data_IF_474106025830
#
_entry.id   IF_474106025830
#
_cell.length_a   1.000
_cell.length_b   1.000
_cell.length_c   1.000
_cell.angle_alpha   90.00
_cell.angle_beta   90.00
_cell.angle_gamma   90.00
#
_symmetry.space_group_name_H-M   'P 1'
#
loop_
_entity.id
_entity.type
_entity.pdbx_description
1 polymer ?
#
# COMPACT_ATOMS: atom_id res chain seq x y z
N UNK A 1 -11.66 -14.27 50.24
CA UNK A 1 -12.96 -13.54 49.94
C UNK A 1 -12.88 -13.19 48.58
N UNK A 2 -13.77 -13.86 47.85
CA UNK A 2 -14.95 -14.42 47.22
C UNK A 2 -15.32 -12.75 45.74
N UNK A 3 -15.54 -13.84 45.00
CA UNK A 3 -16.22 -14.29 44.55
C UNK A 3 -15.92 -15.11 42.95
N UNK A 4 -15.93 -16.12 43.32
CA UNK A 4 -16.13 -17.06 41.96
C UNK A 4 -18.12 -16.80 41.61
N UNK A 5 -17.89 -17.22 40.61
CA UNK A 5 -19.58 -17.47 39.77
C UNK A 5 -19.28 -18.50 38.66
N UNK A 6 -18.89 -19.72 38.82
CA UNK A 6 -19.58 -20.38 37.28
C UNK A 6 -21.48 -20.69 37.77
N UNK A 7 -21.96 -20.48 36.48
CA UNK A 7 -23.32 -21.80 36.39
C UNK A 7 -23.71 -21.23 35.08
N UNK A 8 -23.68 -22.64 34.36
CA UNK A 8 -24.36 -23.31 33.38
C UNK A 8 -24.94 -22.76 31.93
N UNK A 9 -24.22 -22.85 31.48
CA UNK A 9 -25.13 -24.09 30.16
C UNK A 9 -27.03 -23.79 29.29
N UNK A 10 -26.78 -23.24 28.72
CA UNK A 10 -28.46 -24.36 27.70
C UNK A 10 -27.77 -23.86 26.32
N UNK A 11 -27.76 -25.05 25.49
CA UNK A 11 -27.87 -25.31 24.00
C UNK A 11 -29.37 -25.44 24.28
N UNK A 12 -30.19 -25.57 22.77
CA UNK A 12 -29.51 -25.08 21.49
C UNK A 12 -30.99 -24.77 20.51
N UNK A 13 -30.90 -24.20 19.47
CA UNK A 13 -31.93 -24.25 18.15
C UNK A 13 -32.73 -22.72 17.57
N UNK A 14 -32.84 -23.23 16.15
CA UNK A 14 -33.46 -22.59 15.51
C UNK A 14 -33.05 -21.16 14.47
N UNK A 15 -32.79 -21.64 13.37
CA UNK A 15 -32.82 -20.98 11.80
C UNK A 15 -33.42 -19.77 11.88
N UNK A 16 -33.46 -19.09 11.09
CA UNK A 16 -34.06 -17.56 10.78
C UNK A 16 -33.55 -17.36 9.09
N UNK A 17 -33.36 -18.11 8.50
CA UNK A 17 -32.67 -17.46 6.76
C UNK A 17 -33.63 -16.28 6.47
N UNK A 18 -33.26 -15.18 6.65
CA UNK A 18 -34.18 -13.73 5.81
C UNK A 18 -33.49 -13.88 4.26
N UNK A 19 -34.55 -14.32 3.58
CA UNK A 19 -33.78 -13.99 2.02
C UNK A 19 -34.46 -12.65 1.44
N UNK A 20 -34.12 -11.65 1.20
CA UNK A 20 -34.36 -10.66 0.49
C UNK A 20 -34.86 -10.92 -0.43
N UNK A 21 -36.35 -10.64 -0.30
CA UNK A 21 -37.54 -10.70 -1.53
C UNK A 21 -37.60 -9.08 -2.04
N UNK A 22 -37.32 -8.81 -2.65
CA UNK A 22 -37.52 -7.33 -3.51
C UNK A 22 -38.75 -7.15 -3.66
N UNK A 23 -40.11 -6.79 -3.08
CA UNK A 23 -41.13 -6.81 -3.79
C UNK A 23 -41.32 -5.22 -4.39
N UNK A 24 -41.64 -5.27 -5.63
CA UNK A 24 -42.09 -4.35 -6.39
C UNK A 24 -43.59 -4.43 -6.38
N UNK A 25 -44.04 -3.59 -6.42
CA UNK A 25 -45.70 -2.96 -5.78
C UNK A 25 -45.66 -2.00 -7.04
N UNK A 26 -46.71 -2.02 -8.34
CA UNK A 26 -47.70 -1.00 -8.96
C UNK A 26 -48.91 -1.05 -8.14
N UNK A 27 -49.16 0.31 -8.42
CA UNK A 27 -50.61 0.70 -8.16
C UNK A 27 -50.72 2.22 -7.74
N UNK A 28 -51.24 3.42 -8.72
CA UNK A 28 -52.05 4.60 -9.23
C UNK A 28 -52.46 5.42 -7.84
N UNK A 29 -52.93 6.79 -7.22
CA UNK A 29 -52.64 7.57 -8.35
C UNK A 29 -52.66 9.21 -7.80
N UNK A 30 -52.21 9.85 -8.08
CA UNK A 30 -52.16 11.62 -7.56
C UNK A 30 -51.08 12.43 -7.81
N UNK A 31 -50.86 13.43 -8.80
CA UNK A 31 -50.49 14.81 -9.26
C UNK A 31 -49.72 15.32 -8.40
N UNK A 32 -48.81 16.51 -8.51
CA UNK A 32 -48.17 17.22 -9.53
C UNK A 32 -46.68 17.35 -9.39
N UNK A 33 -45.71 17.71 -10.35
CA UNK A 33 -44.56 18.17 -11.06
C UNK A 33 -43.47 18.17 -9.94
N UNK A 34 -42.59 17.60 -11.02
CA UNK A 34 -41.25 17.80 -10.76
C UNK A 34 -40.34 18.07 -12.01
N UNK A 35 -39.12 18.64 -11.99
CA UNK A 35 -38.03 18.82 -12.55
C UNK A 35 -37.54 18.19 -14.00
N UNK A 36 -37.13 17.97 -15.00
CA UNK A 36 -36.01 17.09 -15.51
C UNK A 36 -34.65 17.41 -14.49
N UNK A 37 -33.64 16.71 -14.05
CA UNK A 37 -32.88 15.66 -15.26
C UNK A 37 -31.56 15.71 -15.56
N UNK A 38 -30.98 15.79 -14.02
CA UNK A 38 -29.36 15.34 -14.45
C UNK A 38 -28.99 14.20 -12.91
N UNK A 39 -29.50 13.28 -12.85
CA UNK A 39 -28.85 12.12 -12.27
C UNK A 39 -27.44 11.53 -13.04
N UNK A 40 -26.21 11.83 -12.55
CA UNK A 40 -25.62 10.64 -12.51
C UNK A 40 -25.90 9.36 -12.28
N UNK A 41 -26.48 8.70 -12.82
CA UNK A 41 -26.36 7.39 -12.09
C UNK A 41 -24.99 6.69 -12.44
N UNK A 42 -24.02 6.42 -11.12
CA UNK A 42 -22.95 5.71 -11.11
C UNK A 42 -23.46 4.67 -11.11
N UNK A 43 -22.91 4.38 -12.79
CA UNK A 43 -23.01 2.44 -13.06
C UNK A 43 -21.97 1.92 -12.00
N UNK A 44 -21.85 1.74 -11.03
CA UNK A 44 -21.10 0.72 -10.37
C UNK A 44 -21.11 -0.78 -11.22
N UNK A 45 -20.61 -0.96 -12.27
CA UNK A 45 -20.78 -2.42 -12.92
C UNK A 45 -19.82 -2.99 -11.42
N UNK A 46 -20.38 -3.96 -11.23
CA UNK A 46 -19.45 -5.35 -10.55
C UNK A 46 -18.07 -5.22 -10.73
N UNK A 47 -17.19 -4.72 -10.72
CA UNK A 47 -15.77 -5.45 -11.15
C UNK A 47 -15.61 -6.70 -10.49
N UNK A 48 -15.98 -7.61 -11.47
CA UNK A 48 -16.02 -8.71 -11.32
C UNK A 48 -14.37 -9.24 -10.55
N UNK A 49 -14.11 -9.61 -9.55
CA UNK A 49 -12.90 -10.05 -9.06
C UNK A 49 -12.62 -11.52 -9.30
N UNK A 50 -11.96 -11.64 -10.12
CA UNK A 50 -11.63 -12.63 -10.57
C UNK A 50 -10.14 -12.84 -9.38
N UNK A 51 -10.54 -13.70 -8.34
CA UNK A 51 -9.49 -14.11 -7.36
C UNK A 51 -9.14 -15.92 -7.88
N UNK A 52 -7.67 -16.00 -7.48
CA UNK A 52 -7.87 -17.52 -7.99
C UNK A 52 -8.36 -18.43 -6.48
N UNK A 53 -9.21 -19.26 -7.62
CA UNK A 53 -10.01 -19.98 -6.75
C UNK A 53 -8.95 -21.40 -6.39
N UNK A 54 -8.44 -20.99 -4.84
CA UNK A 54 -7.28 -21.58 -4.27
C UNK A 54 -8.46 -22.85 -3.93
N UNK A 55 -8.29 -24.34 -4.43
CA UNK A 55 -9.65 -25.03 -3.74
C UNK A 55 -8.91 -25.37 -2.28
N UNK A 56 -10.78 -25.17 -1.14
CA UNK A 56 -10.51 -25.15 0.23
C UNK A 56 -9.31 -26.27 0.53
N UNK A 57 -8.58 -26.11 1.17
CA UNK A 57 -7.36 -27.34 1.50
C UNK A 57 -7.51 -27.20 3.16
N UNK A 58 -7.47 -27.97 4.38
CA UNK A 58 -8.00 -27.63 5.80
C UNK A 58 -6.28 -27.43 6.35
N UNK A 59 -6.25 -26.80 6.85
CA UNK A 59 -4.59 -26.67 7.45
C UNK A 59 -4.39 -27.24 9.00
N UNK A 60 -5.38 -27.47 10.11
CA UNK A 60 -5.65 -27.44 11.40
C UNK A 60 -5.99 -26.95 12.13
N UNK A 61 -6.03 -25.97 11.69
CA UNK A 61 -6.07 -24.80 12.99
C UNK A 61 -5.22 -23.89 12.58
N UNK A 62 -3.92 -24.35 12.01
CA UNK A 62 -2.76 -23.46 11.87
C UNK A 62 -3.01 -22.11 12.03
N UNK A 63 -1.68 -21.59 13.45
CA UNK A 63 -1.75 -20.45 12.90
C UNK A 63 -0.39 -19.60 12.25
N UNK A 64 -1.11 -18.37 11.29
CA UNK A 64 -0.58 -17.78 10.86
C UNK A 64 0.20 -16.65 10.89
N UNK A 65 1.49 -15.88 11.56
CA UNK A 65 1.77 -15.47 12.52
C UNK A 65 2.31 -14.21 11.17
N UNK A 66 1.41 -12.73 11.40
CA UNK A 66 1.84 -11.94 10.37
C UNK A 66 2.63 -10.79 11.32
N UNK A 67 3.99 -10.50 11.25
CA UNK A 67 5.00 -9.55 11.74
C UNK A 67 4.48 -8.43 11.21
N UNK A 68 3.34 -6.94 11.87
CA UNK A 68 3.57 -6.10 11.58
C UNK A 68 4.07 -4.89 12.56
N UNK A 69 4.75 -3.58 11.58
CA UNK A 69 5.34 -2.50 12.08
C UNK A 69 4.32 -1.80 13.37
N UNK A 70 5.03 -1.96 14.63
CA UNK A 70 4.26 -1.13 15.74
C UNK A 70 3.74 0.07 15.46
N UNK A 71 2.54 0.47 15.46
CA UNK A 71 1.68 1.62 15.77
C UNK A 71 2.38 2.84 15.91
N UNK A 72 2.44 3.69 15.38
CA UNK A 72 3.22 5.06 15.91
C UNK A 72 2.26 6.39 15.50
N UNK A 73 2.17 7.55 15.69
CA UNK A 73 1.67 8.72 15.47
C UNK A 73 1.53 8.81 13.52
N UNK A 74 2.28 8.38 13.02
CA UNK A 74 2.71 8.51 11.52
C UNK A 74 1.37 6.89 10.89
N UNK A 75 2.11 5.63 11.77
CA UNK A 75 1.02 4.73 11.35
C UNK A 75 0.16 3.74 12.06
N UNK A 76 -0.74 4.85 12.34
CA UNK A 76 -1.63 4.58 13.91
C UNK A 76 -3.07 3.46 12.86
N UNK A 77 -2.83 3.19 11.78
CA UNK A 77 -3.87 2.68 10.85
C UNK A 77 -3.97 1.38 10.26
N UNK A 78 -2.89 0.81 10.56
CA UNK A 78 -2.55 -0.32 10.51
C UNK A 78 -3.89 -1.60 10.52
N UNK A 79 -4.34 -1.62 9.45
CA UNK A 79 -5.90 -2.49 9.40
C UNK A 79 -6.19 -3.45 8.34
N UNK A 80 -4.68 -3.80 8.23
CA UNK A 80 -4.63 -4.42 6.95
C UNK A 80 -4.60 -6.36 7.27
N UNK A 81 -4.95 -6.30 8.94
CA UNK A 81 -5.17 -7.78 8.81
C UNK A 81 -5.55 -7.63 10.63
N UNK A 82 -5.16 -7.10 11.43
CA UNK A 82 -5.62 -6.74 13.12
C UNK A 82 -7.01 -6.62 12.96
N UNK A 83 -8.12 -6.71 12.22
CA UNK A 83 -9.21 -5.79 12.58
C UNK A 83 -10.20 -7.51 13.03
N UNK A 84 -10.54 -7.33 14.03
CA UNK A 84 -10.95 -8.54 15.13
C UNK A 84 -12.77 -8.62 15.18
N UNK A 85 -13.47 -7.36 15.35
CA UNK A 85 -14.48 -7.03 15.07
C UNK A 85 -15.20 -5.86 13.96
N UNK A 86 -16.63 -6.20 13.39
CA UNK A 86 -16.84 -5.31 13.05
C UNK A 86 -17.50 -4.25 13.91
N UNK A 87 -17.23 -2.61 12.72
CA UNK A 87 -17.59 -1.25 14.21
C UNK A 87 -19.18 -0.69 13.12
N UNK A 88 -18.94 -1.14 12.18
CA UNK A 88 -20.27 -0.59 11.08
C UNK A 88 -19.30 0.24 10.02
N UNK A 89 -18.14 0.55 9.99
CA UNK A 89 -17.18 1.17 9.16
C UNK A 89 -16.90 0.37 8.06
N UNK A 90 -17.00 1.06 6.77
CA UNK A 90 -17.18 -0.39 5.53
C UNK A 90 -16.03 -0.90 5.20
N UNK A 91 -14.71 -0.09 5.30
CA UNK A 91 -13.58 -0.59 5.72
C UNK A 91 -13.11 -1.70 6.62
N UNK A 92 -13.35 -1.58 7.54
CA UNK A 92 -13.30 -1.65 8.70
C UNK A 92 -13.93 -3.41 8.76
N UNK A 93 -15.18 -3.50 7.82
CA UNK A 93 -16.09 -4.72 8.33
C UNK A 93 -15.36 -5.25 7.02
N UNK A 94 -15.35 -5.13 6.04
CA UNK A 94 -14.59 -6.05 5.08
C UNK A 94 -13.66 -6.73 5.05
N UNK A 95 -12.56 -6.06 6.06
CA UNK A 95 -11.08 -6.65 6.31
C UNK A 95 -11.68 -7.80 7.47
N UNK A 96 -12.52 -7.39 8.21
CA UNK A 96 -13.22 -8.49 9.39
C UNK A 96 -13.58 -9.79 8.71
N UNK A 97 -14.66 -9.72 7.46
CA UNK A 97 -15.29 -10.50 6.77
C UNK A 97 -14.37 -11.46 6.00
N UNK A 98 -13.15 -10.98 5.03
CA UNK A 98 -12.33 -11.41 5.16
C UNK A 98 -11.50 -12.19 5.36
N UNK A 99 -11.12 -11.89 6.54
CA UNK A 99 -10.01 -12.79 7.63
C UNK A 99 -11.33 -14.09 7.86
N UNK A 100 -12.38 -14.08 8.81
CA UNK A 100 -13.25 -14.81 8.85
C UNK A 100 -13.63 -15.61 8.12
N UNK A 101 -13.29 -15.63 6.33
CA UNK A 101 -13.57 -16.49 5.00
C UNK A 101 -12.27 -17.38 4.99
N UNK A 102 -11.15 -16.67 4.83
CA UNK A 102 -9.89 -17.13 5.10
C UNK A 102 -9.79 -18.26 6.06
N UNK A 103 -9.94 -17.83 7.45
CA UNK A 103 -9.79 -18.89 8.62
C UNK A 103 -11.21 -19.69 8.62
N UNK A 104 -12.19 -19.73 8.08
CA UNK A 104 -12.56 -20.70 7.88
C UNK A 104 -12.74 -21.97 6.74
N UNK A 105 -12.17 -21.38 5.48
CA UNK A 105 -12.27 -21.73 4.25
C UNK A 105 -11.12 -22.78 4.32
N UNK A 106 -10.11 -22.10 5.23
CA UNK A 106 -8.54 -22.91 4.80
C UNK A 106 -8.16 -23.49 6.75
N UNK A 107 -9.37 -23.35 7.74
CA UNK A 107 -9.32 -23.97 8.62
C UNK A 107 -7.49 -23.53 9.55
N UNK A 108 -7.29 -22.32 9.10
CA UNK A 108 -6.24 -21.50 9.59
C UNK A 108 -6.50 -20.32 10.75
N UNK A 109 -5.70 -19.90 11.73
CA UNK A 109 -5.89 -19.09 12.16
C UNK A 109 -5.13 -17.78 11.81
N UNK A 110 -5.41 -16.44 12.16
CA UNK A 110 -4.57 -15.26 11.42
C UNK A 110 -4.25 -14.34 12.40
N UNK A 111 -3.11 -14.57 13.16
CA UNK A 111 -2.36 -13.77 14.38
C UNK A 111 -1.02 -12.21 14.03
N UNK A 112 -1.25 -11.47 14.43
CA UNK A 112 -0.77 -10.76 14.66
C UNK A 112 0.39 -10.21 16.01
N UNK A 113 1.58 -9.81 15.03
CA UNK A 113 2.35 -9.03 16.02
C UNK A 113 3.26 -8.17 16.06
N UNK A 114 3.00 -6.96 16.56
CA UNK A 114 3.05 -5.48 16.29
C UNK A 114 4.81 -5.56 17.04
N UNK A 115 5.41 -5.39 15.95
CA UNK A 115 6.91 -4.66 16.82
C UNK A 115 7.81 -4.43 15.65
N UNK A 116 9.07 -3.83 15.71
CA UNK A 116 10.30 -3.95 14.95
C UNK A 116 10.40 -4.96 14.07
N UNK A 117 10.25 -4.68 12.56
CA UNK A 117 10.10 -5.65 11.92
C UNK A 117 11.30 -5.94 11.43
N UNK A 118 12.88 -5.22 11.09
CA UNK A 118 13.58 -5.16 10.89
C UNK A 118 14.50 -6.21 11.72
N UNK A 119 14.39 -5.94 13.11
CA UNK A 119 14.64 -6.26 14.37
C UNK A 119 14.60 -7.37 15.00
N UNK A 120 13.23 -7.68 14.76
CA UNK A 120 12.49 -9.09 14.47
C UNK A 120 12.68 -10.10 13.97
N UNK A 121 13.22 -9.42 12.91
CA UNK A 121 13.68 -10.58 11.32
C UNK A 121 15.00 -10.73 11.90
N UNK A 122 15.72 -9.86 11.76
CA UNK A 122 16.89 -10.56 12.19
C UNK A 122 17.39 -11.06 13.19
N UNK A 123 16.61 -11.15 14.58
CA UNK A 123 16.76 -12.23 15.94
C UNK A 123 16.16 -13.64 15.50
N UNK A 124 14.97 -13.72 14.87
CA UNK A 124 14.76 -14.94 14.58
C UNK A 124 15.30 -15.69 13.65
N UNK A 125 15.78 -15.21 12.17
CA UNK A 125 16.56 -15.91 11.42
C UNK A 125 17.72 -16.37 12.27
N UNK A 126 18.58 -15.69 12.83
CA UNK A 126 19.89 -15.86 13.58
C UNK A 126 20.21 -16.44 14.82
N UNK A 127 18.49 -16.82 15.68
CA UNK A 127 18.42 -18.34 16.33
C UNK A 127 18.05 -19.00 15.82
N UNK A 128 17.58 -19.40 14.53
CA UNK A 128 16.52 -20.73 13.94
C UNK A 128 15.50 -20.47 14.16
N UNK A 129 14.88 -19.47 14.21
CA UNK A 129 13.22 -19.50 15.52
C UNK A 129 12.27 -19.29 14.17
N UNK A 130 11.33 -19.66 13.65
CA UNK A 130 10.15 -19.51 13.17
C UNK A 130 9.05 -18.93 13.72
N UNK A 131 9.28 -17.87 14.53
CA UNK A 131 8.02 -17.27 15.29
C UNK A 131 6.78 -16.30 14.33
N UNK A 132 7.40 -16.26 13.11
CA UNK A 132 7.03 -15.19 11.79
C UNK A 132 6.44 -16.10 11.17
N UNK A 133 5.71 -15.95 9.76
CA UNK A 133 5.32 -16.57 8.43
C UNK A 133 5.45 -15.29 7.43
N UNK A 134 4.54 -14.12 7.48
CA UNK A 134 4.81 -13.22 6.95
C UNK A 134 5.28 -11.94 7.49
N UNK A 135 6.12 -11.33 6.86
CA UNK A 135 6.29 -9.66 7.53
C UNK A 135 6.28 -8.22 6.61
N UNK A 136 4.93 -7.35 7.51
CA UNK A 136 4.67 -6.58 6.74
C UNK A 136 5.74 -5.26 7.07
N UNK A 137 6.31 -4.81 6.46
CA UNK A 137 7.48 -3.96 6.81
C UNK A 137 7.52 -2.78 5.86
N UNK A 138 8.26 -2.04 6.05
CA UNK A 138 8.74 -0.99 5.49
C UNK A 138 9.62 -1.04 4.11
N UNK A 139 9.36 -0.29 3.24
CA UNK A 139 10.38 -0.99 1.97
C UNK A 139 11.88 -1.06 2.05
N UNK A 140 12.20 0.26 2.70
CA UNK A 140 13.71 0.44 3.41
C UNK A 140 14.66 -1.04 3.85
N UNK A 141 13.17 -1.39 5.11
CA UNK A 141 14.21 -2.56 6.23
C UNK A 141 13.96 -3.69 5.44
N UNK A 142 12.58 -3.80 4.27
CA UNK A 142 12.32 -5.14 3.80
C UNK A 142 13.89 -5.39 2.63
N UNK A 143 14.04 -4.19 1.83
CA UNK A 143 15.52 -4.68 1.04
C UNK A 143 16.86 -5.05 2.01
N UNK A 144 16.75 -4.18 2.90
CA UNK A 144 17.98 -3.97 3.80
C UNK A 144 18.04 -5.67 4.47
N UNK A 145 16.98 -6.36 5.22
CA UNK A 145 16.39 -7.34 5.17
C UNK A 145 17.13 -8.65 3.98
N UNK A 146 16.36 -8.37 2.89
CA UNK A 146 16.81 -8.91 1.94
C UNK A 146 17.70 -9.12 1.88
N UNK A 147 18.42 -8.28 1.51
CA UNK A 147 20.28 -8.15 1.82
C UNK A 147 21.23 -8.85 2.31
N UNK A 148 20.60 -9.45 3.82
CA UNK A 148 20.94 -9.55 4.45
C UNK A 148 20.89 -11.71 4.12
N UNK A 149 19.71 -11.51 3.45
CA UNK A 149 19.30 -13.14 2.95
C UNK A 149 18.25 -13.96 4.03
N UNK A 150 17.80 -12.63 4.62
CA UNK A 150 16.54 -12.77 5.85
C UNK A 150 15.30 -13.17 5.26
N UNK A 151 14.90 -13.22 4.15
CA UNK A 151 13.92 -13.05 3.27
C UNK A 151 13.92 -14.08 2.11
N UNK A 152 12.53 -14.65 1.94
CA UNK A 152 12.06 -15.90 1.11
C UNK A 152 12.02 -15.10 -0.65
N UNK A 153 12.48 -15.65 -1.46
CA UNK A 153 11.89 -15.15 -2.67
C UNK A 153 10.75 -15.54 -3.36
N UNK A 154 9.77 -14.41 -2.90
CA UNK A 154 8.28 -14.54 -3.33
C UNK A 154 8.08 -15.49 -4.42
N UNK A 155 9.08 -15.05 -5.92
CA UNK A 155 8.89 -16.06 -6.59
C UNK A 155 9.12 -17.76 -6.62
N UNK A 156 9.61 -18.41 -5.32
CA UNK A 156 9.77 -19.13 -5.22
C UNK A 156 8.72 -19.98 -3.74
N UNK A 157 7.70 -19.09 -3.33
CA UNK A 157 6.78 -19.25 -2.64
C UNK A 157 5.87 -20.10 -3.29
N UNK A 158 4.88 -21.23 -3.12
CA UNK A 158 4.05 -22.31 -3.42
C UNK A 158 2.76 -20.82 -3.66
N UNK A 159 1.53 -21.22 -4.68
CA UNK A 159 0.71 -20.71 -4.65
C UNK A 159 0.70 -19.10 -4.63
N UNK A 160 2.17 -18.21 -4.55
CA UNK A 160 2.59 -16.82 -5.26
C UNK A 160 2.70 -16.86 -6.56
N UNK A 161 1.94 -15.97 -6.66
CA UNK A 161 1.96 -15.94 -8.64
C UNK A 161 1.68 -14.21 -8.31
N UNK A 162 3.13 -13.40 -8.75
CA UNK A 162 3.16 -12.14 -8.75
C UNK A 162 2.75 -11.26 -10.25
N UNK A 163 2.29 -12.26 -11.19
CA UNK A 163 1.56 -11.93 -12.13
C UNK A 163 0.28 -11.47 -11.94
N UNK A 164 -0.59 -11.87 -10.90
CA UNK A 164 -1.61 -11.39 -10.40
C UNK A 164 -1.69 -10.18 -10.49
N UNK A 165 -3.69 -9.60 -10.80
CA UNK A 165 -3.95 -7.62 -11.13
C UNK A 165 -4.30 -7.41 -9.79
N UNK A 166 -3.74 -8.07 -8.27
CA UNK A 166 -3.82 -7.72 -7.40
C UNK A 166 -2.29 -7.50 -6.84
N UNK A 167 -1.42 -7.76 -7.37
CA UNK A 167 -0.20 -7.42 -7.29
C UNK A 167 0.02 -6.39 -7.82
N UNK A 168 0.64 -5.08 -7.22
CA UNK A 168 1.06 -3.51 -8.06
C UNK A 168 2.52 -4.10 -8.88
N UNK A 169 2.61 -4.21 -10.15
CA UNK A 169 3.37 -4.79 -11.40
C UNK A 169 4.10 -3.67 -11.33
N UNK A 170 4.50 -2.05 -11.24
CA UNK A 170 5.58 -1.84 -10.87
C UNK A 170 6.30 -2.07 -9.86
N UNK A 171 5.78 -2.38 -8.27
CA UNK A 171 6.77 -2.48 -7.46
C UNK A 171 7.09 -3.95 -7.64
N UNK A 172 6.49 -5.00 -8.40
CA UNK A 172 7.18 -6.39 -8.81
C UNK A 172 8.49 -6.08 -9.77
N UNK A 173 8.00 -5.20 -10.26
CA UNK A 173 8.84 -5.00 -12.14
C UNK A 173 9.68 -4.32 -11.68
N UNK A 174 9.55 -3.24 -10.81
CA UNK A 174 10.64 -2.30 -9.78
C UNK A 174 11.57 -2.96 -8.80
N UNK A 175 11.10 -3.74 -8.32
CA UNK A 175 11.42 -4.09 -6.93
C UNK A 175 12.39 -5.44 -7.03
N UNK A 176 12.61 -5.90 -8.25
CA UNK A 176 13.11 -7.38 -8.41
C UNK A 176 14.94 -6.75 -7.97
N UNK A 177 15.24 -7.45 -7.52
CA UNK A 177 16.88 -7.64 -7.47
C UNK A 177 17.34 -9.19 -8.11
N UNK A 178 18.46 -9.42 -8.80
CA UNK A 178 19.00 -10.44 -9.66
C UNK A 178 17.76 -11.19 -10.05
N UNK A 179 16.70 -10.78 -10.49
CA UNK A 179 15.32 -11.73 -11.19
C UNK A 179 14.53 -12.18 -9.70
N UNK A 180 14.70 -11.69 -8.63
CA UNK A 180 14.17 -12.40 -7.48
C UNK A 180 13.08 -11.44 -6.96
N UNK A 181 12.16 -11.61 -6.32
CA UNK A 181 11.44 -10.64 -5.52
C UNK A 181 11.55 -10.91 -4.25
N UNK A 182 11.70 -10.05 -3.36
CA UNK A 182 11.88 -10.31 -1.93
C UNK A 182 10.66 -9.49 -0.91
N UNK A 183 9.97 -8.45 -1.67
CA UNK A 183 8.96 -8.12 -1.34
C UNK A 183 8.42 -7.11 -2.71
N UNK A 184 6.91 -7.71 -2.38
CA UNK A 184 5.62 -7.25 -3.31
C UNK A 184 4.36 -5.93 -2.63
N UNK A 185 4.04 -5.55 -3.19
CA UNK A 185 2.94 -4.79 -2.66
C UNK A 185 1.51 -5.17 -3.40
N UNK A 186 0.82 -5.56 -2.56
CA UNK A 186 -0.75 -5.96 -2.95
C UNK A 186 -2.03 -4.75 -2.60
N UNK A 187 -3.23 -5.04 -2.87
CA UNK A 187 -4.52 -4.61 -2.64
C UNK A 187 -4.54 -4.98 -1.18
N UNK A 188 -3.93 -5.71 -0.52
CA UNK A 188 -4.22 -5.89 0.93
C UNK A 188 -3.25 -3.90 1.69
N UNK A 189 -2.63 -3.61 0.87
CA UNK A 189 -1.88 -2.44 1.36
C UNK A 189 -2.91 -1.31 0.97
N UNK A 190 -3.84 -1.15 2.46
CA UNK A 190 -4.70 0.34 2.31
C UNK A 190 -3.43 1.47 3.07
N UNK A 191 -2.49 1.07 3.23
CA UNK A 191 -1.81 2.78 3.64
C UNK A 191 -1.43 2.98 2.61
N UNK A 192 -1.21 2.31 1.47
CA UNK A 192 -0.67 3.05 -0.31
C UNK A 192 -1.68 4.34 -1.14
N UNK A 193 -3.15 4.01 -0.29
CA UNK A 193 -4.10 4.84 -0.13
C UNK A 193 -4.36 5.95 0.39
N UNK A 194 -4.44 5.84 1.91
CA UNK A 194 -4.42 6.31 2.83
C UNK A 194 -3.48 7.58 2.85
N UNK A 195 -2.22 7.10 2.27
CA UNK A 195 -1.07 8.24 1.81
C UNK A 195 -0.96 8.73 0.66
N UNK A 196 -1.62 8.00 -0.58
CA UNK A 196 -1.95 9.19 -1.66
C UNK A 196 -2.15 10.44 -1.83
N UNK A 197 -0.56 10.92 -1.89
CA UNK A 197 -0.29 12.09 -2.30
C UNK A 197 -1.78 13.42 -3.27
N UNK A 198 -1.73 14.58 -2.74
CA UNK A 198 -3.12 15.48 -4.09
C UNK A 198 -2.56 16.60 -3.40
N UNK A 199 -3.10 17.85 -4.79
CA UNK A 199 -2.68 18.86 -4.85
C UNK A 199 -3.89 19.54 -4.66
N UNK A 200 -4.36 20.35 -3.66
CA UNK A 200 -5.36 21.09 -3.77
C UNK A 200 -5.25 22.46 -3.94
N UNK A 201 -6.31 23.26 -4.89
CA UNK A 201 -6.35 24.55 -5.01
C UNK A 201 -7.05 25.02 -5.15
N UNK A 202 -7.23 26.32 -4.02
CA UNK A 202 -8.11 27.55 -3.62
C UNK A 202 -8.72 28.38 -5.06
N UNK A 203 -9.90 27.71 -5.80
CA UNK A 203 -10.92 28.16 -6.55
C UNK A 203 -10.80 29.65 -6.58
N UNK A 204 -11.00 30.53 -5.32
CA UNK A 204 -11.64 31.55 -5.00
C UNK A 204 -10.22 32.36 -5.52
N UNK A 205 -8.84 32.04 -4.94
CA UNK A 205 -7.97 32.93 -5.52
C UNK A 205 -7.36 32.80 -6.99
N UNK A 206 -7.91 31.87 -7.38
CA UNK A 206 -7.79 31.35 -9.28
C UNK A 206 -8.97 32.53 -10.01
N UNK A 207 -10.32 32.51 -9.13
CA UNK A 207 -10.98 33.05 -9.64
C UNK A 207 -10.55 34.89 -9.77
N UNK A 208 -10.39 35.26 -8.10
CA UNK A 208 -10.24 36.43 -8.10
C UNK A 208 -9.11 37.25 -8.58
N UNK A 209 -8.31 36.83 -8.84
CA UNK A 209 -6.38 36.92 -9.44
C UNK A 209 -6.80 37.16 -10.96
N UNK A 210 -7.84 36.18 -11.43
CA UNK A 210 -8.00 35.67 -12.91
C UNK A 210 -7.49 34.96 -13.35
N UNK A 211 -6.40 34.08 -12.91
CA UNK A 211 -5.50 32.81 -13.23
C UNK A 211 -6.51 31.89 -14.14
N UNK A 212 -5.51 31.17 -15.13
CA UNK A 212 -5.23 29.73 -15.40
C UNK A 212 -6.18 28.71 -14.84
N UNK A 213 -7.50 28.38 -14.87
CA UNK A 213 -7.85 27.19 -14.27
C UNK A 213 -6.62 26.25 -14.44
N UNK A 214 -6.42 25.57 -13.12
CA UNK A 214 -5.55 24.12 -13.07
C UNK A 214 -6.10 23.40 -13.81
N UNK A 215 -7.65 23.00 -13.59
CA UNK A 215 -8.28 21.73 -14.07
C UNK A 215 -7.90 21.61 -15.77
N UNK A 216 -7.99 22.96 -16.65
CA UNK A 216 -7.72 23.56 -18.21
C UNK A 216 -5.91 22.85 -18.31
N UNK A 217 -5.10 23.24 -17.65
CA UNK A 217 -4.04 22.85 -17.66
C UNK A 217 -3.57 21.84 -17.24
N UNK A 218 -4.18 21.21 -16.58
CA UNK A 218 -3.98 19.42 -16.65
C UNK A 218 -4.47 18.78 -17.61
N UNK A 219 -6.07 19.49 -17.79
CA UNK A 219 -6.42 18.22 -19.29
C UNK A 219 -6.15 18.60 -20.55
N UNK A 220 -5.68 19.82 -20.30
CA UNK A 220 -4.36 20.50 -21.90
C UNK A 220 -3.18 20.13 -21.95
N UNK A 221 -2.46 19.14 -20.68
CA UNK A 221 -1.33 19.09 -20.88
C UNK A 221 -0.14 19.58 -20.53
N UNK A 222 -0.56 20.83 -20.35
CA UNK A 222 0.39 22.12 -19.39
C UNK A 222 0.33 22.32 -18.14
N UNK A 223 -0.36 21.49 -17.45
CA UNK A 223 0.57 21.82 -15.91
C UNK A 223 1.73 21.00 -15.70
N UNK A 224 3.02 21.77 -15.73
CA UNK A 224 3.95 21.15 -15.48
C UNK A 224 4.94 22.39 -14.17
N UNK A 225 5.87 21.32 -13.51
CA UNK A 225 6.18 22.18 -12.66
C UNK A 225 6.47 23.38 -12.50
N UNK A 226 7.28 23.92 -14.17
CA UNK A 226 7.56 25.46 -13.90
C UNK A 226 6.34 26.14 -13.98
N UNK A 227 4.96 25.58 -14.53
CA UNK A 227 3.64 26.37 -14.85
C UNK A 227 3.23 26.42 -13.25
N UNK A 228 3.35 25.41 -12.39
CA UNK A 228 3.17 25.30 -10.68
C UNK A 228 3.79 26.74 -10.43
N UNK A 229 5.21 26.61 -10.31
CA UNK A 229 5.62 27.18 -10.04
C UNK A 229 5.87 28.82 -10.07
N UNK A 230 5.70 28.86 -11.29
CA UNK A 230 5.22 30.31 -11.57
C UNK A 230 3.83 30.85 -11.26
N UNK A 231 2.82 29.84 -11.16
CA UNK A 231 1.70 30.38 -10.63
C UNK A 231 1.95 31.01 -9.47
N UNK A 232 2.41 29.52 -8.47
CA UNK A 232 2.43 30.10 -7.24
C UNK A 232 3.31 30.91 -6.69
N UNK A 233 4.38 30.84 -7.28
CA UNK A 233 5.40 32.48 -6.90
C UNK A 233 4.46 33.57 -7.30
N UNK A 234 3.98 33.70 -8.55
CA UNK A 234 3.25 35.02 -8.88
C UNK A 234 2.00 35.56 -8.32
N UNK A 235 1.25 34.44 -7.01
CA UNK A 235 0.60 35.18 -5.93
C UNK A 235 0.89 35.24 -4.58
N UNK A 236 1.98 34.48 -4.14
CA UNK A 236 2.60 35.03 -3.10
C UNK A 236 3.15 35.98 -2.79
N UNK A 237 2.27 37.27 -1.68
CA UNK A 237 2.35 38.71 -1.62
C UNK A 237 2.56 38.70 -0.17
N UNK A 238 3.44 39.88 0.13
CA UNK A 238 3.00 40.32 1.78
C UNK A 238 1.79 41.19 1.73
N UNK A 239 0.74 40.94 2.51
CA UNK A 239 -0.57 41.44 2.00
C UNK A 239 -0.59 42.85 3.42
N UNK A 240 0.30 43.18 4.37
CA UNK A 240 0.56 44.17 5.10
C UNK A 240 1.34 45.16 4.80
N UNK A 241 2.63 44.80 4.13
CA UNK A 241 3.88 45.45 3.62
C UNK A 241 4.83 45.87 4.44
N UNK A 242 4.76 44.76 6.02
CA UNK A 242 5.76 44.86 6.14
C UNK A 242 6.99 44.45 6.09
N UNK A 243 7.32 43.77 4.87
CA UNK A 243 8.46 43.35 4.35
C UNK A 243 9.19 42.19 4.45
N UNK A 244 8.11 41.43 5.80
CA UNK A 244 8.38 40.02 5.97
C UNK A 244 7.15 39.07 5.63
N UNK A 245 7.49 37.80 5.70
CA UNK A 245 6.40 37.04 5.19
C UNK A 245 6.18 35.88 6.22
N UNK A 246 4.51 36.02 7.13
CA UNK A 246 4.16 35.36 7.90
C UNK A 246 2.86 35.04 7.87
N UNK A 247 2.21 34.58 8.79
CA UNK A 247 1.20 34.49 8.74
C UNK A 247 -0.19 35.34 8.32
N UNK A 248 -0.14 36.80 7.94
CA UNK A 248 -1.13 37.51 7.81
C UNK A 248 -0.92 37.67 6.25
N UNK A 249 0.04 36.91 5.46
CA UNK A 249 -0.02 36.96 4.08
C UNK A 249 -0.10 36.12 3.31
N UNK A 250 -0.23 35.84 2.01
CA UNK A 250 -0.70 34.76 1.33
C UNK A 250 0.51 33.98 0.73
N UNK A 251 0.58 32.63 0.63
CA UNK A 251 1.41 31.67 -0.02
C UNK A 251 0.73 30.89 -1.24
N UNK A 252 1.72 30.99 -2.24
CA UNK A 252 0.89 30.19 -3.57
C UNK A 252 0.97 29.12 -3.65
N UNK A 253 2.04 28.51 -2.19
CA UNK A 253 2.11 26.78 -2.10
C UNK A 253 2.45 26.77 -0.96
N UNK A 254 1.73 25.61 0.14
CA UNK A 254 1.97 24.81 0.84
C UNK A 254 2.11 23.49 0.99
N UNK A 255 3.08 22.79 1.47
CA UNK A 255 3.18 21.43 1.84
C UNK A 255 3.71 21.12 3.11
N UNK A 256 3.33 19.85 3.54
CA UNK A 256 4.54 19.32 4.66
C UNK A 256 6.00 18.75 4.06
N UNK A 257 6.51 18.60 4.97
CA UNK A 257 8.19 17.94 4.63
C UNK A 257 8.21 17.15 3.31
N UNK A 258 6.87 15.95 3.13
CA UNK A 258 6.70 15.41 1.61
C UNK A 258 6.43 15.73 1.02
N UNK A 259 5.45 17.04 0.59
CA UNK A 259 5.29 17.63 -0.50
C UNK A 259 6.27 17.48 -1.62
N UNK A 260 7.35 18.01 -1.79
CA UNK A 260 8.67 18.00 -2.19
C UNK A 260 8.69 16.27 -3.50
N UNK A 261 8.33 15.13 -2.16
CA UNK A 261 8.85 13.87 -2.72
C UNK A 261 7.61 13.84 -4.18
N UNK A 262 6.49 13.92 -4.19
CA UNK A 262 5.33 13.75 -5.08
C UNK A 262 5.27 14.19 -6.00
N UNK A 263 6.28 15.49 -5.85
CA UNK A 263 6.65 16.51 -7.58
C UNK A 263 7.86 15.26 -7.95
N UNK A 264 8.70 14.81 -7.53
CA UNK A 264 9.11 13.94 -8.16
C UNK A 264 9.04 12.57 -8.51
N UNK A 265 8.10 11.66 -7.70
CA UNK A 265 6.95 10.10 -8.52
C UNK A 265 6.60 11.23 -9.37
N UNK A 266 5.39 12.37 -9.67
CA UNK A 266 4.45 12.70 -10.78
C UNK A 266 5.32 13.27 -11.86
N UNK A 267 6.75 13.13 -11.93
CA UNK A 267 7.09 13.78 -13.07
C UNK A 267 8.03 12.67 -13.97
N UNK A 268 7.45 11.37 -13.69
CA UNK A 268 8.26 10.60 -14.31
C UNK A 268 9.88 10.24 -14.30
N UNK A 269 10.21 10.45 -13.42
CA UNK A 269 11.51 10.62 -13.16
C UNK A 269 12.07 9.37 -12.18
N UNK A 270 12.90 8.62 -13.17
CA UNK A 270 13.42 7.45 -12.46
C UNK A 270 14.65 7.43 -11.60
N UNK A 271 14.92 7.75 -10.31
CA UNK A 271 16.16 7.80 -9.74
C UNK A 271 16.89 6.41 -9.74
N UNK A 272 16.62 4.92 -10.43
CA UNK A 272 17.26 4.19 -10.26
C UNK A 272 16.09 3.45 -11.63
N UNK A 273 17.84 3.07 -12.42
CA UNK A 273 17.14 1.96 -13.76
C UNK A 273 17.46 0.59 -13.63
N UNK A 274 17.06 -0.38 -13.50
CA UNK A 274 17.20 -1.95 -13.71
C UNK A 274 18.66 -2.02 -15.33
N UNK A 275 19.55 -2.25 -14.72
CA UNK A 275 20.76 -3.14 -15.79
C UNK A 275 20.40 -4.12 -16.04
N UNK A 276 20.51 -4.58 -17.30
CA UNK A 276 20.46 -6.35 -17.61
C UNK A 276 21.46 -7.25 -16.41
N UNK A 277 20.90 -8.06 -16.39
CA UNK A 277 22.11 -8.77 -15.84
C UNK A 277 23.17 -9.42 -16.71
N UNK A 278 24.31 -8.20 -16.31
CA UNK A 278 25.57 -8.64 -17.03
C UNK A 278 25.67 -10.10 -16.46
N UNK A 279 25.71 -11.33 -17.61
CA UNK A 279 26.62 -12.83 -17.54
C UNK A 279 27.91 -12.55 -16.92
N UNK A 280 28.47 -11.96 -16.00
CA UNK A 280 29.74 -12.11 -15.87
C UNK A 280 29.53 -13.70 -15.34
N UNK A 281 30.18 -14.60 -16.78
CA UNK A 281 30.84 -15.68 -16.46
C UNK A 281 32.19 -15.74 -14.91
N UNK A 282 31.95 -16.42 -14.57
CA UNK A 282 32.63 -16.30 -13.08
C UNK A 282 34.59 -16.67 -14.10
N UNK A 283 34.99 -15.63 -13.92
CA UNK A 283 36.94 -16.12 -13.84
C UNK A 283 37.26 -15.86 -12.22
N UNK A 284 36.74 -16.12 -11.40
CA UNK A 284 37.57 -16.22 -10.28
C UNK A 284 38.95 -16.77 -10.37
N UNK A 285 39.96 -15.36 -9.66
CA UNK A 285 41.10 -16.26 -10.15
C UNK A 285 42.24 -16.40 -11.06
N UNK A 286 42.76 -15.36 -11.72
CA UNK A 286 44.37 -16.40 -12.63
C UNK A 286 45.04 -16.54 -11.33
N UNK A 287 45.10 -17.94 -11.23
CA UNK A 287 46.17 -18.78 -10.47
C UNK A 287 47.48 -18.27 -11.36
N UNK A 288 48.21 -17.40 -10.33
CA UNK A 288 49.65 -17.15 -10.09
C UNK A 288 50.21 -18.81 -10.18
N UNK A 289 51.09 -19.34 -10.74
CA UNK A 289 52.22 -19.88 -10.62
C UNK A 289 53.51 -18.98 -10.86
N UNK A 290 53.79 -19.48 -10.01
CA UNK A 290 54.68 -18.83 -9.66
C UNK A 290 56.26 -19.75 -10.84
N UNK A 291 56.97 -18.98 -11.82
CA UNK A 291 58.00 -19.46 -12.43
C UNK A 291 58.79 -18.07 -12.24
N UNK A 292 59.89 -18.14 -11.58
CA UNK A 292 60.83 -17.10 -11.31
C UNK A 292 61.96 -17.22 -12.32
N UNK A 293 62.36 -16.31 -13.54
CA UNK A 293 62.85 -16.84 -14.46
C UNK A 293 63.68 -14.98 -14.56
N UNK A 294 64.54 -14.73 -14.15
CA UNK A 294 65.93 -14.05 -14.68
C UNK A 294 65.83 -13.22 -15.88
N UNK A 295 65.78 -11.56 -15.21
CA UNK A 295 66.17 -10.53 -16.25
C UNK A 295 67.49 -10.98 -16.42
N UNK A 296 68.21 -10.23 -17.81
CA UNK A 296 69.22 -10.12 -17.95
C UNK A 296 69.28 -8.64 -18.57
N UNK A 297 70.28 -8.01 -17.99
CA UNK A 297 70.15 -6.42 -17.83
C UNK A 297 71.00 -6.06 -19.94
N UNK A 298 71.08 -4.84 -19.66
CA UNK A 298 71.69 -3.94 -21.02
C UNK A 298 71.03 -4.09 -22.37
N UNK A 299 71.24 -2.64 -22.78
CA UNK A 299 71.45 -1.31 -22.64
C UNK A 299 70.78 0.12 -22.19
#
# INVERSE_FOLDING_TARGET
MKRAVMLTALLPAVLCAVQFFSCEQTGESGNTGKQEGNGTTTDTESVGTEFPELEAENFGGVEITFLVVEPNEVNNRLREINVTEENGDILNDSVFRRNVIIEDKYNVKLEVVEANVADSISKVVNSGDDSYDVALGGIGDSYASAGKGYLLDLNDVPYVDLSNPWWNQDSVSGGSIAGKNYLAVSDINLLSLDNMAVMMFNKKIVSDLSLESPYDLVKSGKWTIDKFASMSRGISADLDGDGELDENDRYGFACNLYGSDCFLFGSDYSISKKTRMISRRSTLFPSHSSTASQRPSRY
#
